data_IF_179432156525
#
_entry.id   IF_179432156525
#
_cell.length_a   1.000
_cell.length_b   1.000
_cell.length_c   1.000
_cell.angle_alpha   90.00
_cell.angle_beta   90.00
_cell.angle_gamma   90.00
#
_symmetry.space_group_name_H-M   'P 1'
#
loop_
_entity.id
_entity.type
_entity.pdbx_description
1 polymer ?
#
# COMPACT_ATOMS: atom_id res chain seq x y z
N UNK A 1 3.25 -58.90 -54.07
CA UNK A 1 3.13 -58.66 -52.59
C UNK A 1 3.78 -57.62 -52.29
N UNK A 2 2.44 -56.49 -52.17
CA UNK A 2 3.00 -55.06 -52.12
C UNK A 2 1.69 -54.20 -51.27
N UNK A 3 1.35 -55.20 -50.39
CA UNK A 3 -0.38 -54.44 -49.36
C UNK A 3 -0.12 -54.54 -48.04
N UNK A 4 1.29 -54.84 -47.43
CA UNK A 4 1.50 -54.93 -46.02
C UNK A 4 2.19 -53.73 -45.09
N UNK A 5 2.67 -52.56 -46.33
CA UNK A 5 3.36 -51.43 -45.54
C UNK A 5 2.66 -50.03 -45.21
N UNK A 6 1.04 -49.87 -45.50
CA UNK A 6 0.71 -48.64 -45.77
C UNK A 6 -0.20 -48.72 -43.86
N UNK A 7 -0.40 -49.85 -43.22
CA UNK A 7 -1.07 -50.30 -41.88
C UNK A 7 -0.32 -49.79 -40.58
N UNK A 8 0.75 -49.77 -40.88
CA UNK A 8 1.77 -49.43 -39.84
C UNK A 8 2.03 -48.06 -39.61
N UNK A 9 2.11 -47.05 -40.84
CA UNK A 9 1.91 -45.69 -40.03
C UNK A 9 0.47 -44.49 -39.97
N UNK A 10 -0.72 -45.66 -40.02
CA UNK A 10 -1.98 -45.28 -39.52
C UNK A 10 -1.85 -45.20 -37.83
N UNK A 11 -1.55 -46.34 -37.70
CA UNK A 11 -1.31 -46.79 -36.23
C UNK A 11 -0.57 -45.66 -35.44
N UNK A 12 0.67 -45.26 -35.97
CA UNK A 12 1.66 -44.48 -35.70
C UNK A 12 0.92 -42.68 -35.67
N UNK A 13 0.11 -42.80 -36.86
CA UNK A 13 -0.60 -41.33 -36.36
C UNK A 13 -1.55 -41.05 -35.63
N UNK A 14 -2.57 -42.46 -35.07
CA UNK A 14 -3.17 -42.50 -34.30
C UNK A 14 -2.83 -42.31 -32.85
N UNK A 15 -1.60 -42.61 -31.93
CA UNK A 15 -0.73 -42.61 -30.88
C UNK A 15 -0.62 -41.42 -30.75
N UNK A 16 -0.46 -40.57 -31.43
CA UNK A 16 0.82 -39.00 -31.69
C UNK A 16 -0.70 -37.84 -31.66
N UNK A 17 -1.96 -38.36 -31.97
CA UNK A 17 -3.19 -37.30 -31.54
C UNK A 17 -3.70 -37.47 -29.95
N UNK A 18 -3.50 -38.76 -29.47
CA UNK A 18 -3.76 -38.88 -27.73
C UNK A 18 -3.29 -38.33 -26.85
N UNK A 19 -1.99 -37.53 -27.43
CA UNK A 19 -0.92 -36.73 -26.26
C UNK A 19 -1.30 -35.55 -26.52
N UNK A 20 -2.36 -34.68 -26.85
CA UNK A 20 -2.36 -33.42 -27.25
C UNK A 20 -3.68 -33.18 -26.38
N UNK A 21 -4.12 -33.81 -25.75
CA UNK A 21 -5.06 -33.77 -24.74
C UNK A 21 -4.65 -32.95 -23.06
N UNK A 22 -4.01 -31.90 -23.55
CA UNK A 22 -3.07 -31.19 -22.36
C UNK A 22 -3.99 -30.87 -21.42
N UNK A 23 -3.52 -31.42 -19.90
CA UNK A 23 -4.57 -30.70 -19.06
C UNK A 23 -4.66 -29.61 -18.65
N UNK A 24 -5.96 -29.03 -19.39
CA UNK A 24 -6.70 -27.51 -18.74
C UNK A 24 -6.69 -27.44 -17.52
N UNK A 25 -5.76 -27.09 -16.56
CA UNK A 25 -5.67 -27.00 -15.48
C UNK A 25 -6.52 -25.79 -14.81
N UNK A 26 -8.28 -25.81 -14.55
CA UNK A 26 -8.68 -25.15 -14.13
C UNK A 26 -7.94 -24.15 -13.17
N UNK A 27 -7.42 -23.29 -13.51
CA UNK A 27 -7.00 -22.25 -11.70
C UNK A 27 -8.55 -22.11 -10.79
N UNK A 28 -8.38 -22.38 -9.83
CA UNK A 28 -9.94 -21.99 -9.26
C UNK A 28 -10.11 -20.68 -9.17
N UNK A 29 -11.34 -20.51 -9.43
CA UNK A 29 -11.38 -18.68 -9.47
C UNK A 29 -10.60 -18.13 -8.62
N UNK A 30 -9.51 -17.10 -8.67
CA UNK A 30 -9.03 -16.77 -7.36
C UNK A 30 -9.86 -15.35 -6.88
N UNK A 31 -10.96 -15.60 -6.22
CA UNK A 31 -11.35 -14.65 -5.70
C UNK A 31 -10.87 -13.02 -5.76
N UNK A 32 -11.12 -12.02 -6.09
CA UNK A 32 -10.17 -11.11 -6.41
C UNK A 32 -10.86 -10.43 -5.23
N UNK A 33 -10.08 -10.38 -3.77
CA UNK A 33 -10.33 -9.62 -3.13
C UNK A 33 -9.70 -7.97 -3.18
N UNK A 34 -10.06 -7.11 -3.38
CA UNK A 34 -9.59 -5.89 -3.30
C UNK A 34 -8.75 -5.76 -2.15
N UNK A 35 -7.26 -5.39 -2.75
CA UNK A 35 -6.28 -5.35 -1.50
C UNK A 35 -6.77 -3.45 -0.84
N UNK A 36 -7.52 -3.44 -0.98
CA UNK A 36 -8.50 -2.07 -0.24
C UNK A 36 -9.77 -1.08 -0.79
N UNK A 37 -10.10 -0.62 0.47
CA UNK A 37 -11.54 -0.29 0.70
C UNK A 37 -11.31 1.25 0.82
N UNK A 38 -11.93 2.22 0.15
CA UNK A 38 -12.12 3.22 0.43
C UNK A 38 -13.60 3.89 0.56
N UNK A 39 -13.55 4.83 1.83
CA UNK A 39 -14.84 5.09 2.36
C UNK A 39 -14.56 6.44 2.73
N UNK A 40 -15.02 7.51 1.48
CA UNK A 40 -15.23 9.11 1.71
C UNK A 40 -16.18 9.39 2.48
N UNK A 41 -15.27 9.96 3.93
CA UNK A 41 -16.07 11.13 4.77
C UNK A 41 -16.86 11.89 4.19
N UNK A 42 -17.88 12.11 4.37
CA UNK A 42 -19.28 12.68 4.54
C UNK A 42 -18.74 14.19 4.53
N UNK A 43 -19.03 15.20 3.95
CA UNK A 43 -18.45 16.25 3.84
C UNK A 43 -16.69 16.78 4.16
N UNK A 44 -16.24 16.28 3.81
CA UNK A 44 -14.89 15.82 3.86
C UNK A 44 -14.35 15.90 2.91
N UNK A 45 -12.29 15.98 2.40
CA UNK A 45 -11.66 15.51 1.55
C UNK A 45 -11.23 14.61 1.87
N UNK A 46 -11.36 14.04 2.97
CA UNK A 46 -10.48 12.53 3.75
C UNK A 46 -11.38 11.79 3.04
N UNK A 47 -10.62 10.44 3.60
CA UNK A 47 -10.91 9.19 3.22
C UNK A 47 -10.15 8.07 4.33
N UNK A 48 -10.98 7.51 4.41
CA UNK A 48 -10.59 6.03 5.63
C UNK A 48 -10.10 4.59 4.08
N UNK A 49 -8.98 4.83 4.55
CA UNK A 49 -8.69 3.48 4.20
C UNK A 49 -8.38 2.11 4.29
N UNK A 50 -8.86 1.26 4.37
CA UNK A 50 -9.13 -0.33 4.95
C UNK A 50 -8.41 -0.92 3.88
N UNK A 51 -7.53 -1.56 4.07
CA UNK A 51 -6.75 -2.65 3.65
C UNK A 51 -6.74 -4.03 4.36
N UNK A 52 -6.10 -4.93 3.13
CA UNK A 52 -6.19 -6.29 3.60
C UNK A 52 -5.10 -6.37 4.35
N UNK A 53 -4.41 -7.05 5.59
CA UNK A 53 -3.43 -7.54 5.67
C UNK A 53 -2.07 -8.15 5.11
N UNK A 54 -2.74 -8.77 3.81
CA UNK A 54 -1.66 -8.85 2.26
C UNK A 54 -1.31 -7.63 2.20
N UNK A 55 -2.24 -6.91 1.75
CA UNK A 55 -1.70 -4.85 1.16
C UNK A 55 -0.99 -4.73 2.00
N UNK A 56 -1.27 -4.39 3.39
CA UNK A 56 -0.01 -3.82 4.08
C UNK A 56 1.30 -4.52 4.43
N UNK A 57 1.23 -5.86 4.29
CA UNK A 57 2.60 -6.71 4.33
C UNK A 57 3.25 -6.43 2.82
N UNK A 58 2.46 -6.34 1.77
CA UNK A 58 3.14 -6.15 0.65
C UNK A 58 3.98 -4.85 -0.07
N UNK A 59 2.94 -4.12 1.05
CA UNK A 59 3.56 -2.16 0.94
C UNK A 59 4.52 -2.15 1.66
N UNK A 60 4.60 -3.28 2.66
CA UNK A 60 5.27 -2.90 3.99
C UNK A 60 5.45 -1.66 4.88
N UNK A 61 4.18 -1.73 5.28
CA UNK A 61 3.47 -0.40 6.16
C UNK A 61 4.17 -0.33 6.88
N UNK A 62 5.33 1.16 7.60
CA UNK A 62 5.52 0.82 9.53
C UNK A 62 4.51 1.91 9.81
N UNK A 63 5.09 2.03 11.06
CA UNK A 63 4.15 3.00 11.72
C UNK A 63 5.42 3.34 12.74
N UNK A 64 5.16 4.84 13.36
CA UNK A 64 5.60 5.17 14.46
C UNK A 64 5.35 6.24 14.89
N UNK A 65 5.33 6.45 16.44
CA UNK A 65 4.32 7.24 17.13
C UNK A 65 5.08 8.81 16.76
N UNK A 66 3.84 9.79 17.21
CA UNK A 66 3.99 10.94 17.45
C UNK A 66 4.78 11.11 18.26
N UNK A 67 6.26 11.78 18.23
CA UNK A 67 6.96 12.18 19.85
C UNK A 67 6.90 13.39 19.90
N UNK A 68 7.47 13.50 20.94
CA UNK A 68 7.41 15.04 21.91
C UNK A 68 9.34 15.30 22.14
N UNK A 69 9.95 15.57 21.68
CA UNK A 69 11.20 15.94 22.00
C UNK A 69 11.71 17.60 22.10
N UNK A 70 12.61 17.45 23.33
CA UNK A 70 13.13 18.73 23.99
C UNK A 70 13.59 19.41 22.65
N UNK A 71 13.13 20.57 21.70
CA UNK A 71 13.91 20.91 20.80
C UNK A 71 14.91 21.99 20.98
N UNK A 72 15.83 22.52 21.12
CA UNK A 72 17.38 23.81 21.36
C UNK A 72 17.27 24.84 20.06
N UNK A 73 16.11 25.00 19.78
CA UNK A 73 16.46 25.94 18.66
C UNK A 73 16.51 27.29 18.55
N UNK A 74 16.07 27.89 19.39
CA UNK A 74 16.01 29.62 20.07
C UNK A 74 15.26 29.93 21.03
N UNK A 75 14.71 29.02 21.50
CA UNK A 75 14.51 28.78 22.77
C UNK A 75 13.75 27.24 22.99
N UNK A 76 14.47 26.71 24.28
CA UNK A 76 14.48 25.09 24.46
C UNK A 76 12.46 24.95 24.72
N UNK A 77 12.15 24.02 23.73
CA UNK A 77 10.69 24.07 24.03
C UNK A 77 10.45 22.71 23.61
N UNK A 78 9.55 21.94 24.33
CA UNK A 78 8.75 20.52 23.92
C UNK A 78 8.07 20.84 22.21
N UNK A 79 8.20 19.91 21.73
CA UNK A 79 8.02 20.10 20.42
C UNK A 79 7.52 18.64 19.79
N UNK A 80 6.13 18.42 19.25
CA UNK A 80 5.72 17.26 18.20
C UNK A 80 6.45 17.00 17.25
N UNK A 81 7.52 15.34 17.41
CA UNK A 81 8.33 15.28 16.03
C UNK A 81 7.99 13.99 15.83
N UNK A 82 7.69 13.98 13.98
CA UNK A 82 7.32 13.11 13.35
C UNK A 82 8.64 12.52 12.67
N UNK A 83 8.94 11.11 11.51
CA UNK A 83 9.68 10.83 11.11
C UNK A 83 9.56 11.51 9.47
N UNK A 84 10.70 12.48 9.05
CA UNK A 84 10.70 13.31 7.98
C UNK A 84 10.16 12.16 6.88
N UNK A 85 10.39 10.96 6.71
CA UNK A 85 9.67 9.86 5.87
C UNK A 85 7.91 9.97 5.81
N UNK A 86 7.37 10.26 6.62
CA UNK A 86 5.80 10.40 7.65
C UNK A 86 5.10 11.30 6.62
N UNK A 87 6.07 12.60 6.41
CA UNK A 87 5.19 13.53 5.73
C UNK A 87 5.14 13.56 4.36
N UNK A 88 4.17 13.95 3.72
CA UNK A 88 3.52 14.12 2.44
C UNK A 88 3.09 15.50 2.17
N UNK A 89 3.45 15.79 1.21
CA UNK A 89 2.72 17.58 0.15
C UNK A 89 1.53 17.32 -0.37
N UNK A 90 0.37 18.04 -0.54
CA UNK A 90 -0.60 17.84 -1.68
C UNK A 90 -0.55 19.17 -2.62
N UNK A 91 -0.79 19.19 -3.89
CA UNK A 91 -0.69 20.02 -4.76
C UNK A 91 -0.83 21.65 -4.20
N UNK A 92 -1.50 21.49 -3.20
CA UNK A 92 -1.93 23.22 -2.67
C UNK A 92 -0.82 23.19 -1.84
N UNK A 93 0.51 22.74 -1.34
CA UNK A 93 1.64 22.40 -0.20
C UNK A 93 1.11 22.31 1.13
N UNK A 94 0.17 21.93 1.39
CA UNK A 94 -0.54 21.41 2.67
C UNK A 94 0.65 19.94 2.87
N UNK A 95 1.16 20.09 4.26
CA UNK A 95 1.39 19.02 5.06
C UNK A 95 0.64 18.10 5.39
N UNK A 96 0.95 16.66 5.24
CA UNK A 96 0.25 15.33 5.74
C UNK A 96 0.80 14.64 6.57
N UNK A 97 0.33 13.64 6.87
CA UNK A 97 0.41 12.72 8.02
C UNK A 97 -0.24 11.49 7.54
N UNK A 98 -0.24 10.03 7.23
CA UNK A 98 -0.85 9.26 7.47
C UNK A 98 -1.17 8.74 8.91
N UNK A 99 -2.45 8.31 9.64
CA UNK A 99 -2.65 8.47 11.26
C UNK A 99 -3.66 6.96 10.95
N UNK A 100 -2.94 6.30 12.06
CA UNK A 100 -3.46 4.72 11.53
C UNK A 100 -4.39 4.37 13.32
N UNK A 101 -5.65 4.60 13.03
CA UNK A 101 -6.61 4.81 14.45
C UNK A 101 -6.56 3.60 15.07
N UNK A 102 -7.29 2.58 13.64
CA UNK A 102 -7.30 0.91 13.37
C UNK A 102 -6.56 -0.16 12.77
N UNK A 103 -6.34 -1.46 13.09
CA UNK A 103 -5.66 -2.00 12.76
C UNK A 103 -6.14 -2.24 11.17
N UNK A 104 -4.68 -1.56 10.08
CA UNK A 104 -4.98 -1.42 8.87
C UNK A 104 -5.57 -0.72 8.24
N UNK A 105 -6.29 0.33 8.63
CA UNK A 105 -6.96 1.32 8.93
C UNK A 105 -6.40 2.61 8.58
N UNK A 106 -6.33 3.66 7.49
CA UNK A 106 -5.76 4.82 8.08
C UNK A 106 -6.59 5.99 7.21
N UNK A 107 -5.80 6.98 7.46
CA UNK A 107 -6.32 8.02 7.22
C UNK A 107 -5.49 9.44 7.48
N UNK A 108 -5.83 10.39 6.90
CA UNK A 108 -4.81 11.43 6.48
C UNK A 108 -4.68 12.48 7.59
N UNK A 109 -4.49 13.23 8.74
CA UNK A 109 -4.36 14.44 9.41
C UNK A 109 -3.19 15.41 8.68
N UNK A 110 -3.57 16.70 8.56
CA UNK A 110 -3.08 17.71 8.51
C UNK A 110 -1.96 17.94 9.45
N UNK A 111 -1.00 18.62 9.13
CA UNK A 111 0.46 18.94 10.04
C UNK A 111 0.73 19.99 9.61
N UNK A 112 1.17 21.05 10.58
CA UNK A 112 2.24 22.43 10.80
C UNK A 112 3.33 21.66 11.09
N UNK A 113 4.23 22.07 9.54
CA UNK A 113 5.56 21.57 10.11
C UNK A 113 6.00 23.37 9.95
N UNK A 114 7.27 22.95 11.43
CA UNK A 114 7.93 23.94 11.89
C UNK A 114 9.35 24.06 10.69
N UNK A 115 9.75 23.34 11.00
CA UNK A 115 11.21 22.75 10.64
C UNK A 115 11.80 21.73 10.09
N UNK A 116 12.46 21.22 9.05
CA UNK A 116 13.22 19.72 9.28
C UNK A 116 14.90 19.81 10.15
N UNK A 117 14.82 18.62 10.82
CA UNK A 117 15.94 18.85 11.75
C UNK A 117 16.54 17.02 11.50
N UNK A 118 17.97 17.10 10.19
CA UNK A 118 17.92 15.43 9.86
C UNK A 118 17.13 14.72 9.37
N UNK A 119 16.64 13.44 10.07
CA UNK A 119 15.26 13.12 9.72
C UNK A 119 14.22 13.00 10.19
N UNK A 120 13.96 14.22 10.85
CA UNK A 120 12.87 13.92 12.09
C UNK A 120 11.90 15.67 11.33
N UNK A 121 10.57 15.71 11.01
CA UNK A 121 9.99 16.72 10.71
C UNK A 121 9.45 17.30 12.50
N UNK A 122 9.89 18.94 13.09
CA UNK A 122 9.56 19.06 13.78
C UNK A 122 8.00 20.20 13.82
N UNK A 123 6.90 19.77 14.38
CA UNK A 123 5.50 20.17 14.11
C UNK A 123 5.15 21.29 15.06
N UNK A 124 4.70 22.19 14.56
CA UNK A 124 4.04 23.19 15.36
C UNK A 124 2.09 23.10 15.38
N UNK A 125 1.95 21.77 14.27
CA UNK A 125 0.55 21.38 14.77
C UNK A 125 0.61 20.05 14.12
N UNK A 126 0.24 18.62 15.12
CA UNK A 126 0.59 17.73 14.72
C UNK A 126 -1.01 17.06 15.73
N UNK A 127 -1.10 15.53 15.10
CA UNK A 127 -2.18 14.47 15.86
C UNK A 127 -1.20 14.43 17.34
N UNK A 128 -2.09 14.10 18.34
CA UNK A 128 -1.76 13.62 19.63
C UNK A 128 -0.72 13.08 19.93
N UNK A 129 0.53 13.08 21.01
CA UNK A 129 1.55 12.67 21.35
C UNK A 129 1.36 11.06 21.10
N UNK A 130 2.20 9.86 20.85
CA UNK A 130 1.80 8.55 21.04
C UNK A 130 0.91 8.31 19.90
N UNK A 131 -0.11 8.93 19.06
CA UNK A 131 -0.28 8.57 17.70
C UNK A 131 0.18 7.75 16.76
N UNK A 132 0.20 7.11 16.49
CA UNK A 132 1.09 6.01 14.95
C UNK A 132 0.72 7.21 14.37
N UNK A 133 1.61 7.18 13.47
CA UNK A 133 2.03 7.66 11.96
C UNK A 133 2.67 6.67 10.69
N UNK A 134 2.33 6.75 9.54
CA UNK A 134 3.05 5.49 8.86
C UNK A 134 4.59 6.43 8.66
N UNK A 135 5.32 5.60 8.58
CA UNK A 135 6.60 6.02 8.52
C UNK A 135 7.07 5.31 7.13
N UNK A 136 6.61 4.16 6.68
CA UNK A 136 6.95 3.85 5.55
C UNK A 136 5.29 2.88 4.99
N UNK A 137 5.55 3.28 3.41
CA UNK A 137 4.12 3.48 2.66
C UNK A 137 3.30 4.50 2.38
N UNK A 138 4.05 5.42 2.95
CA UNK A 138 2.37 6.71 3.59
C UNK A 138 2.57 6.96 1.67
N UNK A 139 3.10 6.88 0.80
CA UNK A 139 3.37 7.56 -0.61
C UNK A 139 2.11 6.63 -1.39
N UNK A 140 2.41 4.73 -0.96
CA UNK A 140 1.62 4.48 -1.69
C UNK A 140 -0.03 4.45 -1.26
N UNK A 141 -0.04 4.59 0.05
CA UNK A 141 -1.31 4.99 0.88
C UNK A 141 -1.53 6.15 0.18
N UNK A 142 -1.08 7.23 -0.32
CA UNK A 142 -1.35 8.79 -1.01
C UNK A 142 -2.02 8.27 -2.14
N UNK A 143 -1.10 6.98 -3.24
CA UNK A 143 -0.95 6.86 -4.18
C UNK A 143 -3.00 6.04 -4.54
N UNK A 144 -3.12 4.98 -3.63
CA UNK A 144 -4.36 4.11 -3.34
C UNK A 144 -5.40 5.31 -2.96
N UNK A 145 -5.36 6.21 -2.24
CA UNK A 145 -6.66 7.16 -2.34
C UNK A 145 -7.18 7.76 -2.98
N UNK A 146 -5.96 8.14 -3.79
CA UNK A 146 -6.50 8.80 -5.30
C UNK A 146 -6.64 8.13 -6.36
N UNK A 147 -6.54 6.64 -6.44
CA UNK A 147 -6.73 5.85 -7.63
C UNK A 147 -5.73 5.83 -8.49
N UNK A 148 -4.48 6.72 -8.07
CA UNK A 148 -3.34 6.47 -8.85
C UNK A 148 -2.31 5.56 -9.13
N UNK A 149 -2.43 5.07 -10.30
CA UNK A 149 -1.83 3.83 -10.94
C UNK A 149 -2.68 2.99 -11.43
N UNK A 150 -3.75 2.49 -11.59
CA UNK A 150 -4.48 1.86 -12.48
C UNK A 150 -4.26 1.88 -14.17
#
# INVERSE_FOLDING_TARGET
MKLYQHKSHWLALMVAALFLLGCEEKEPPHEKTEPAHIEHLKDSELSLLKLTEKAVERIGIETAPVAEEMIAHSEARTRSVVPYSALLYDVQGRAWVYVNPELNTYTRHEVGVDFIQGDKAVLNAAPPPGTPVVSVGAAELYGTEYEVGH
#
